data_IF_172108354245
#
_entry.id   IF_172108354245
#
_cell.length_a   1.000
_cell.length_b   1.000
_cell.length_c   1.000
_cell.angle_alpha   90.00
_cell.angle_beta   90.00
_cell.angle_gamma   90.00
#
_symmetry.space_group_name_H-M   'P 1'
#
loop_
_entity.id
_entity.type
_entity.pdbx_description
1 polymer ?
#
# COMPACT_ATOMS: atom_id res chain seq x y z
N UNK A 1 19.44 -16.54 5.30
CA UNK A 1 18.91 -16.96 3.89
C UNK A 1 18.83 -15.43 3.65
N UNK A 2 19.44 -14.81 2.68
CA UNK A 2 19.17 -13.52 2.02
C UNK A 2 18.17 -13.32 0.55
N UNK A 3 17.00 -13.35 1.43
CA UNK A 3 15.88 -13.08 0.30
C UNK A 3 16.59 -11.83 -0.48
N UNK A 4 16.62 -11.96 -2.02
CA UNK A 4 17.18 -10.50 -2.55
C UNK A 4 15.98 -9.50 -2.73
N UNK A 5 16.04 -8.26 -2.40
CA UNK A 5 14.96 -7.42 -1.81
C UNK A 5 14.15 -6.34 -3.07
N UNK A 6 14.74 -6.75 -4.06
CA UNK A 6 14.53 -6.86 -5.78
C UNK A 6 13.16 -7.40 -6.07
N UNK A 7 13.19 -8.59 -5.76
CA UNK A 7 11.79 -8.95 -5.69
C UNK A 7 10.55 -8.57 -5.03
N UNK A 8 11.00 -7.76 -3.67
CA UNK A 8 9.51 -7.13 -2.78
C UNK A 8 9.26 -5.90 -4.22
N UNK A 9 10.08 -4.86 -4.15
CA UNK A 9 9.35 -3.94 -5.33
C UNK A 9 9.07 -4.26 -6.51
N UNK A 10 9.19 -5.41 -6.97
CA UNK A 10 8.15 -5.60 -8.35
C UNK A 10 7.55 -6.55 -8.10
N UNK A 11 7.44 -7.18 -7.14
CA UNK A 11 5.90 -7.79 -6.67
C UNK A 11 5.38 -7.06 -6.09
N UNK A 12 5.30 -5.58 -5.23
CA UNK A 12 4.40 -4.34 -5.02
C UNK A 12 4.22 -3.75 -6.37
N UNK A 13 5.06 -3.59 -7.44
CA UNK A 13 4.58 -2.73 -8.32
C UNK A 13 5.37 -1.51 -8.58
N UNK A 14 6.39 -1.35 -7.79
CA UNK A 14 6.97 -0.01 -7.79
C UNK A 14 7.83 -0.52 -8.63
N UNK A 15 7.45 0.19 -9.84
CA UNK A 15 8.76 0.45 -11.06
C UNK A 15 9.73 2.19 -10.51
N UNK A 16 10.76 2.12 -11.71
CA UNK A 16 11.57 3.17 -11.46
C UNK A 16 11.04 4.36 -12.07
N UNK A 17 11.04 5.66 -11.60
CA UNK A 17 10.24 6.70 -11.96
C UNK A 17 9.17 6.51 -11.10
N UNK A 18 8.47 5.74 -10.45
CA UNK A 18 6.83 5.79 -9.66
C UNK A 18 7.13 6.76 -8.85
N UNK A 19 5.99 7.56 -8.53
CA UNK A 19 5.81 8.10 -7.68
C UNK A 19 4.81 8.26 -6.40
N UNK A 20 5.80 7.42 -5.07
CA UNK A 20 5.22 6.72 -3.91
C UNK A 20 4.96 7.90 -2.61
N UNK A 21 3.78 7.68 -1.76
CA UNK A 21 3.67 7.98 -0.59
C UNK A 21 3.60 6.92 0.67
N UNK A 22 4.28 7.24 1.68
CA UNK A 22 4.27 6.42 2.69
C UNK A 22 3.40 6.90 3.89
N UNK A 23 2.52 5.92 4.61
CA UNK A 23 1.55 6.43 5.22
C UNK A 23 1.58 5.81 6.75
N UNK A 24 2.07 6.20 7.95
CA UNK A 24 2.23 5.48 9.22
C UNK A 24 2.80 4.20 9.04
N UNK A 25 3.68 4.05 8.20
CA UNK A 25 4.50 2.81 7.83
C UNK A 25 6.29 2.92 8.29
N UNK A 26 5.91 2.32 9.48
CA UNK A 26 7.00 2.23 10.06
C UNK A 26 8.15 1.23 9.66
N UNK A 27 8.73 1.04 8.38
CA UNK A 27 9.79 0.17 7.88
C UNK A 27 10.75 0.82 7.42
N UNK A 28 12.15 0.73 7.96
CA UNK A 28 13.36 1.60 7.37
C UNK A 28 13.79 1.13 6.56
N UNK A 29 13.95 -0.42 6.36
CA UNK A 29 14.61 -0.91 4.92
C UNK A 29 13.88 -0.78 3.82
N UNK A 30 12.66 -1.03 3.99
CA UNK A 30 11.90 -0.47 2.99
C UNK A 30 11.86 0.66 2.42
N UNK A 31 12.12 1.69 2.69
CA UNK A 31 12.01 2.72 2.46
C UNK A 31 13.51 3.10 1.82
N UNK A 32 14.10 2.49 2.81
CA UNK A 32 15.70 2.87 1.90
C UNK A 32 15.39 2.33 0.44
N UNK A 33 15.04 0.90 0.32
CA UNK A 33 14.59 0.36 -1.18
C UNK A 33 14.15 0.96 -1.96
N UNK A 34 12.93 1.45 -1.79
CA UNK A 34 11.91 2.42 -2.53
C UNK A 34 13.00 3.97 -2.64
N UNK A 35 13.79 4.29 -2.03
CA UNK A 35 14.75 5.62 -2.19
C UNK A 35 15.80 4.96 -3.21
N UNK A 36 16.21 3.77 -3.14
CA UNK A 36 17.03 3.02 -4.38
C UNK A 36 16.42 3.40 -5.87
N UNK A 37 15.44 3.00 -5.56
CA UNK A 37 14.15 2.70 -6.98
C UNK A 37 13.91 3.99 -7.88
N UNK A 38 13.15 4.67 -6.81
CA UNK A 38 12.38 5.78 -7.41
C UNK A 38 12.96 7.36 -6.50
N UNK A 39 13.24 8.10 -6.71
CA UNK A 39 13.32 9.61 -6.19
C UNK A 39 12.17 10.17 -5.85
N UNK A 40 10.88 10.19 -6.46
CA UNK A 40 9.71 10.44 -5.76
C UNK A 40 8.95 9.85 -5.09
N UNK A 41 9.98 10.00 -3.58
CA UNK A 41 9.37 9.33 -2.30
C UNK A 41 9.30 10.27 -1.45
N UNK A 42 7.37 10.55 -1.19
CA UNK A 42 7.04 11.47 0.22
C UNK A 42 6.40 10.78 1.27
N UNK A 43 6.35 11.49 2.53
CA UNK A 43 5.87 10.62 3.59
C UNK A 43 4.60 12.00 4.19
N UNK A 44 3.65 10.90 3.95
CA UNK A 44 2.35 12.16 3.93
C UNK A 44 2.14 12.28 2.94
N UNK A 45 1.06 12.93 2.88
CA UNK A 45 0.15 13.95 1.50
C UNK A 45 0.80 14.17 0.75
N UNK A 46 0.58 13.51 -0.66
CA UNK A 46 1.78 14.12 -1.65
C UNK A 46 0.37 15.57 -2.41
N UNK A 47 2.12 15.97 -3.32
CA UNK A 47 1.30 17.16 -3.67
C UNK A 47 0.47 17.28 -4.90
N UNK A 48 0.86 16.05 -5.60
CA UNK A 48 0.46 16.22 -6.81
C UNK A 48 -0.02 14.16 -6.04
N UNK A 49 -1.21 13.60 -7.45
CA UNK A 49 -1.35 12.41 -7.35
C UNK A 49 0.00 11.32 -7.64
N UNK A 50 -0.23 10.65 -6.87
CA UNK A 50 1.17 9.40 -6.73
C UNK A 50 0.50 7.96 -7.39
N UNK A 51 1.38 7.11 -7.98
CA UNK A 51 1.10 5.72 -8.25
C UNK A 51 0.82 4.80 -7.18
N UNK A 52 1.25 4.95 -6.00
CA UNK A 52 1.12 4.11 -5.17
C UNK A 52 1.44 5.01 -4.11
N UNK A 53 0.39 4.38 -2.99
CA UNK A 53 0.37 4.87 -1.39
C UNK A 53 0.47 3.29 -0.30
N UNK A 54 1.89 3.38 0.23
CA UNK A 54 1.66 2.61 1.22
C UNK A 54 1.64 2.72 2.64
N UNK A 55 0.22 2.09 2.95
CA UNK A 55 -0.37 2.31 4.63
C UNK A 55 0.02 1.26 5.01
N UNK A 56 0.59 1.84 6.59
CA UNK A 56 0.52 1.14 7.38
C UNK A 56 -0.48 0.95 8.44
N UNK A 57 -1.06 0.01 8.70
CA UNK A 57 -2.92 -0.52 9.58
C UNK A 57 -1.93 -1.15 10.59
N UNK A 58 -2.24 -1.13 12.15
CA UNK A 58 -2.71 -2.16 13.11
C UNK A 58 -3.69 -2.16 13.81
N UNK A 59 -4.48 -1.60 13.52
CA UNK A 59 -6.12 -1.65 13.31
C UNK A 59 -7.17 -1.46 12.64
N UNK A 60 -8.13 -1.31 13.21
CA UNK A 60 -9.42 -1.39 12.13
C UNK A 60 -9.19 0.52 11.71
N UNK A 61 -9.09 1.12 13.09
CA UNK A 61 -9.50 2.45 12.74
C UNK A 61 -8.37 2.97 11.32
N UNK A 62 -7.24 2.07 11.52
CA UNK A 62 -6.19 3.36 10.22
C UNK A 62 -7.13 2.88 9.37
N UNK A 63 -7.89 1.65 8.76
CA UNK A 63 -8.42 1.49 7.43
C UNK A 63 -9.30 2.40 7.05
N UNK A 64 -9.93 3.33 7.92
CA UNK A 64 -10.87 4.60 7.62
C UNK A 64 -9.97 5.34 6.62
N UNK A 65 -8.75 5.70 6.61
CA UNK A 65 -7.95 6.11 6.08
C UNK A 65 -8.20 5.94 4.28
N UNK A 66 -8.16 4.71 4.00
CA UNK A 66 -8.82 4.50 2.74
C UNK A 66 -9.35 5.32 2.16
N UNK A 67 -10.58 5.86 2.56
CA UNK A 67 -11.72 7.12 1.91
C UNK A 67 -10.49 7.98 1.58
N UNK A 68 -9.96 8.71 2.19
CA UNK A 68 -9.00 9.96 1.93
C UNK A 68 -7.86 9.53 1.27
N UNK A 69 -7.09 8.12 1.44
CA UNK A 69 -5.48 8.09 0.27
C UNK A 69 -6.45 7.45 -0.89
N UNK A 70 -7.41 7.52 -0.96
CA UNK A 70 -8.01 7.24 -2.49
C UNK A 70 -7.69 8.47 -3.30
N UNK A 71 -7.82 9.27 -2.23
CA UNK A 71 -7.47 10.56 -3.58
C UNK A 71 -6.20 11.21 -4.01
N UNK A 72 -5.54 10.48 -3.10
CA UNK A 72 -4.07 10.77 -3.62
C UNK A 72 -3.54 9.68 -4.75
N UNK A 73 -4.20 8.82 -5.20
CA UNK A 73 -3.69 7.97 -5.80
C UNK A 73 -4.40 8.44 -7.47
N UNK A 74 -3.57 8.18 -8.87
CA UNK A 74 -3.83 8.15 -9.95
C UNK A 74 -4.89 7.34 -10.38
N UNK A 75 -5.98 7.39 -11.41
CA UNK A 75 -6.88 6.76 -11.92
C UNK A 75 -6.34 4.92 -12.09
N UNK A 76 -5.18 4.67 -12.30
CA UNK A 76 -4.51 3.66 -12.48
C UNK A 76 -3.57 3.07 -11.38
N UNK A 77 -3.73 3.79 -10.27
CA UNK A 77 -2.92 3.93 -9.36
C UNK A 77 -3.22 3.16 -8.17
N UNK A 78 -2.63 2.54 -6.79
CA UNK A 78 -3.01 1.76 -5.87
C UNK A 78 -2.27 2.32 -4.32
N UNK A 79 -3.56 1.33 -3.59
CA UNK A 79 -3.22 1.13 -2.15
C UNK A 79 -2.40 0.25 -1.79
N UNK A 80 -1.55 -0.03 -1.32
CA UNK A 80 -0.59 -1.17 -0.50
C UNK A 80 -1.03 -0.90 1.11
N UNK A 81 -2.33 -1.89 1.56
CA UNK A 81 -2.51 -1.84 3.10
C UNK A 81 -1.25 -2.79 3.85
N UNK A 82 -0.02 -2.56 4.69
CA UNK A 82 0.47 -3.22 5.18
C UNK A 82 -0.01 -3.60 6.50
N UNK A 83 0.05 -4.77 6.84
CA UNK A 83 -0.14 -5.06 8.47
C UNK A 83 0.51 -6.19 9.19
N UNK A 84 0.49 -6.64 10.20
CA UNK A 84 1.20 -7.81 11.13
C UNK A 84 0.47 -9.39 10.52
N UNK A 85 1.45 -10.23 9.87
CA UNK A 85 0.36 -11.20 9.62
C UNK A 85 0.36 -12.51 10.64
N UNK A 86 -0.21 -13.56 10.70
CA UNK A 86 -0.26 -14.52 11.81
C UNK A 86 -1.17 -14.21 12.76
N UNK A 87 -1.26 -15.24 13.47
CA UNK A 87 -2.35 -15.95 14.42
C UNK A 87 -3.04 -14.79 15.32
N UNK A 88 -1.56 -13.87 15.68
CA UNK A 88 -1.80 -12.49 16.59
C UNK A 88 -1.86 -11.19 15.84
N UNK A 89 -2.76 -11.20 14.76
CA UNK A 89 -2.75 -10.26 14.15
C UNK A 89 -4.23 -9.33 13.89
N UNK A 90 -3.93 -8.59 14.78
CA UNK A 90 -5.08 -7.83 15.01
C UNK A 90 -6.48 -7.56 14.14
N UNK A 91 -5.86 -7.43 12.65
CA UNK A 91 -6.24 -7.34 11.27
C UNK A 91 -6.35 -8.60 10.72
N UNK A 92 -7.48 -8.86 10.20
CA UNK A 92 -8.04 -9.83 9.38
C UNK A 92 -8.31 -9.31 7.59
N UNK A 93 -7.71 -10.01 6.56
CA UNK A 93 -8.13 -10.33 5.11
C UNK A 93 -9.76 -9.31 4.57
N UNK A 94 -10.22 -9.99 5.68
CA UNK A 94 -12.32 -9.85 5.74
C UNK A 94 -11.98 -8.09 5.83
N UNK A 95 -11.47 -7.84 7.24
CA UNK A 95 -11.70 -6.47 8.05
C UNK A 95 -10.84 -5.46 6.43
N UNK A 96 -10.00 -5.63 6.19
CA UNK A 96 -9.42 -4.80 4.68
C UNK A 96 -9.91 -5.01 3.41
N UNK A 97 -11.01 -5.76 3.40
CA UNK A 97 -11.67 -6.06 2.20
C UNK A 97 -12.72 -5.33 2.33
N UNK A 98 -13.60 -5.49 3.90
CA UNK A 98 -14.55 -4.69 3.67
C UNK A 98 -14.69 -2.93 3.94
N UNK A 99 -13.37 -2.90 4.55
CA UNK A 99 -13.04 -0.88 4.37
C UNK A 99 -12.53 -0.77 3.28
N UNK A 100 -12.03 -1.69 2.02
CA UNK A 100 -11.42 -1.18 0.81
C UNK A 100 -12.86 -0.95 0.07
N UNK A 101 -13.91 -1.81 0.33
CA UNK A 101 -15.01 -1.96 -0.46
C UNK A 101 -16.01 -0.50 0.34
N UNK A 102 -16.01 -0.05 1.73
CA UNK A 102 -16.79 0.82 2.01
C UNK A 102 -15.71 1.96 1.70
N UNK A 103 -14.82 1.92 1.07
CA UNK A 103 -13.61 3.32 0.40
C UNK A 103 -14.46 3.50 -0.92
N UNK A 104 -14.60 2.49 -1.40
CA UNK A 104 -15.18 2.44 -2.63
C UNK A 104 -13.77 1.82 -3.70
N UNK A 105 -13.18 0.92 -3.50
CA UNK A 105 -11.90 0.31 -3.88
C UNK A 105 -12.00 -1.24 -4.25
N UNK A 106 -11.45 -2.02 -4.68
CA UNK A 106 -11.33 -3.19 -4.73
C UNK A 106 -10.09 -3.77 -4.49
N UNK A 107 -9.68 -5.11 -3.73
CA UNK A 107 -8.62 -5.97 -3.77
C UNK A 107 -8.16 -6.69 -4.95
N UNK A 108 -7.22 -6.55 -5.26
CA UNK A 108 -6.63 -7.54 -6.36
C UNK A 108 -5.85 -7.82 -6.24
N UNK A 109 -4.86 -7.93 -5.06
CA UNK A 109 -3.52 -8.82 -4.96
C UNK A 109 -3.56 -8.81 -3.19
N UNK A 110 -2.71 -9.50 -3.02
CA UNK A 110 -1.93 -9.68 -1.95
C UNK A 110 -0.19 -10.69 -2.13
N UNK A 111 0.55 -9.62 -1.00
CA UNK A 111 1.74 -9.86 -1.32
C UNK A 111 2.72 -10.33 0.17
N UNK A 112 3.56 -10.86 0.08
CA UNK A 112 4.26 -11.31 1.52
C UNK A 112 5.04 -9.89 1.72
N UNK A 113 5.19 -9.32 2.58
CA UNK A 113 5.62 -8.04 2.65
C UNK A 113 6.92 -8.19 2.97
N UNK A 114 7.42 -8.90 4.09
CA UNK A 114 7.95 -8.69 5.15
C UNK A 114 7.54 -10.59 5.76
N UNK A 115 9.26 -10.88 6.70
CA UNK A 115 8.53 -12.39 7.89
C UNK A 115 7.48 -11.33 8.89
N UNK A 116 7.34 -10.96 9.08
CA UNK A 116 6.30 -10.25 10.21
C UNK A 116 5.03 -9.96 9.21
N UNK A 117 5.15 -9.19 8.33
CA UNK A 117 3.84 -8.14 7.32
C UNK A 117 3.72 -8.72 5.91
N UNK A 118 2.33 -9.30 5.84
CA UNK A 118 1.68 -9.24 4.39
C UNK A 118 0.81 -7.71 4.22
N UNK A 119 0.77 -7.64 2.77
CA UNK A 119 0.26 -6.17 2.44
C UNK A 119 -1.19 -6.60 1.13
N UNK A 120 -1.95 -5.81 1.14
CA UNK A 120 -2.61 -6.23 0.20
C UNK A 120 -3.09 -4.83 -0.47
N UNK A 121 -3.38 -5.24 -1.49
CA UNK A 121 -3.44 -4.02 -2.98
C UNK A 121 -5.22 -3.56 -3.17
N UNK A 122 -5.00 -2.64 -2.70
CA UNK A 122 -6.51 -1.67 -3.60
C UNK A 122 -5.92 -1.15 -4.72
N UNK A 123 -7.16 -0.49 -5.56
CA UNK A 123 -7.53 -0.40 -6.80
C UNK A 123 -8.94 0.50 -6.95
N UNK A 124 -9.23 1.50 -8.12
CA UNK A 124 -10.60 1.81 -8.01
C UNK A 124 -11.08 0.80 -8.52
N UNK A 125 -12.51 0.55 -8.13
CA UNK A 125 -13.45 -0.05 -9.00
C UNK A 125 -13.06 0.60 -10.46
N UNK A 126 -13.44 -0.68 -11.31
CA UNK A 126 -13.64 -0.01 -12.72
C UNK A 126 -14.71 0.99 -13.16
N UNK A 127 -16.06 0.95 -12.46
CA UNK A 127 -17.33 1.79 -12.43
C UNK A 127 -16.94 2.88 -11.85
N UNK A 128 -16.21 2.92 -10.72
CA UNK A 128 -15.57 4.38 -9.28
C UNK A 128 -14.56 4.90 -9.74
N UNK A 129 -13.94 4.57 -10.82
CA UNK A 129 -12.43 4.95 -11.50
C UNK A 129 -12.50 6.39 -12.00
N UNK A 130 -12.02 7.55 -11.95
CA UNK A 130 -12.02 8.65 -12.56
C UNK A 130 -11.30 8.25 -13.69
N UNK A 131 -12.04 9.13 -14.63
CA UNK A 131 -11.79 9.28 -15.76
C UNK A 131 -10.37 10.92 -16.31
#
# INVERSE_FOLDING_TARGET
MAETTKPLLDKLGVKPGSKVALVDLDHPSFVKLLRERTRDVVEGKPRTPCDLVFLGANDRGDLARLRELKTWIEPNGAIWVVRAKGAGSPLRDTDLIDAGLAAGLVDNKIASFSDTHGAMRFVFRLKDRPK
#
